data_IF_692602377737
#
_entry.id   IF_692602377737
#
_cell.length_a   1.000
_cell.length_b   1.000
_cell.length_c   1.000
_cell.angle_alpha   90.00
_cell.angle_beta   90.00
_cell.angle_gamma   90.00
#
_symmetry.space_group_name_H-M   'P 1'
#
loop_
_entity.id
_entity.type
_entity.pdbx_description
1 polymer ?
#
# COMPACT_ATOMS: atom_id res chain seq x y z
N UNK A 1 -21.65 -16.73 -7.43
CA UNK A 1 -21.82 -16.25 -6.18
C UNK A 1 -23.27 -16.20 -5.38
N UNK A 2 -24.18 -15.15 -5.67
CA UNK A 2 -25.47 -15.02 -4.95
C UNK A 2 -26.27 -15.62 -5.77
N UNK A 3 -26.54 -16.91 -6.83
CA UNK A 3 -27.72 -16.97 -7.59
C UNK A 3 -27.88 -18.71 -8.44
N UNK A 4 -26.69 -19.44 -7.61
CA UNK A 4 -26.51 -20.33 -8.13
C UNK A 4 -25.29 -21.02 -7.51
N UNK A 5 -26.17 -22.22 -6.37
CA UNK A 5 -25.09 -22.76 -5.38
C UNK A 5 -23.85 -23.43 -5.61
N UNK A 6 -23.98 -24.38 -6.35
CA UNK A 6 -23.35 -25.56 -6.99
C UNK A 6 -22.56 -25.74 -8.21
N UNK A 7 -22.50 -24.95 -9.03
CA UNK A 7 -21.52 -24.39 -10.07
C UNK A 7 -20.74 -23.31 -9.68
N UNK A 8 -21.14 -22.25 -8.35
CA UNK A 8 -20.01 -21.43 -8.02
C UNK A 8 -19.42 -21.47 -7.02
N UNK A 9 -19.14 -22.77 -6.53
CA UNK A 9 -18.50 -23.69 -5.28
C UNK A 9 -17.11 -23.92 -5.98
N UNK A 10 -17.09 -24.86 -7.04
CA UNK A 10 -15.38 -24.79 -7.27
C UNK A 10 -15.41 -24.45 -8.21
N UNK A 11 -15.82 -22.80 -9.17
CA UNK A 11 -14.70 -22.16 -9.14
C UNK A 11 -14.45 -20.80 -8.25
N UNK A 12 -15.01 -21.01 -6.94
CA UNK A 12 -14.45 -19.91 -6.31
C UNK A 12 -13.53 -20.62 -5.59
N UNK A 13 -13.70 -22.30 -4.74
CA UNK A 13 -12.50 -22.60 -4.69
C UNK A 13 -11.08 -22.68 -5.49
N UNK A 14 -11.37 -22.78 -6.17
CA UNK A 14 -10.02 -22.64 -7.43
C UNK A 14 -9.13 -21.40 -7.37
N UNK A 15 -10.39 -20.18 -7.53
CA UNK A 15 -9.95 -19.25 -7.42
C UNK A 15 -9.26 -19.02 -6.01
N UNK A 16 -9.94 -19.19 -4.86
CA UNK A 16 -9.58 -18.88 -3.74
C UNK A 16 -8.05 -19.54 -3.48
N UNK A 17 -7.51 -20.97 -4.04
CA UNK A 17 -6.57 -21.20 -3.58
C UNK A 17 -5.86 -20.48 -4.50
N UNK A 18 -6.40 -20.49 -5.67
CA UNK A 18 -5.03 -19.37 -6.73
C UNK A 18 -4.63 -18.34 -5.56
N UNK A 19 -5.26 -17.39 -5.27
CA UNK A 19 -5.55 -16.18 -4.60
C UNK A 19 -4.37 -16.18 -3.31
N UNK A 20 -4.51 -17.15 -2.48
CA UNK A 20 -3.75 -17.41 -1.32
C UNK A 20 -2.45 -18.11 -1.84
N UNK A 21 -1.65 -19.03 -3.07
CA UNK A 21 -1.03 -18.75 -3.80
C UNK A 21 -0.43 -17.48 -4.12
N UNK A 22 -1.31 -16.62 -4.97
CA UNK A 22 -0.30 -15.43 -5.35
C UNK A 22 -0.11 -14.47 -3.92
N UNK A 23 -0.40 -14.33 -2.87
CA UNK A 23 -0.74 -13.76 -1.72
C UNK A 23 0.57 -14.27 -1.07
N UNK A 24 0.80 -15.63 -0.81
CA UNK A 24 2.42 -16.16 -0.43
C UNK A 24 3.44 -15.57 -1.52
N UNK A 25 2.85 -16.24 -2.61
CA UNK A 25 3.90 -15.36 -3.85
C UNK A 25 4.32 -13.75 -3.59
N UNK A 26 3.51 -12.91 -3.25
CA UNK A 26 3.50 -12.22 -3.32
C UNK A 26 4.30 -11.15 -1.99
N UNK A 27 4.08 -11.75 -1.07
CA UNK A 27 5.12 -11.34 0.04
C UNK A 27 6.64 -11.96 0.13
N UNK A 28 6.39 -13.29 -0.49
CA UNK A 28 8.03 -13.56 -1.10
C UNK A 28 8.69 -12.72 -2.29
N UNK A 29 8.22 -11.91 -2.61
CA UNK A 29 8.47 -11.07 -3.77
C UNK A 29 9.50 -9.64 -2.98
N UNK A 30 8.86 -9.34 -1.60
CA UNK A 30 8.96 -8.44 -0.60
C UNK A 30 10.85 -8.79 -0.52
N UNK A 31 11.81 -7.82 -0.52
CA UNK A 31 12.91 -7.85 -0.06
C UNK A 31 13.18 -7.12 1.00
N UNK A 32 12.70 -6.06 1.33
CA UNK A 32 12.99 -5.05 2.53
C UNK A 32 12.09 -4.16 2.69
N UNK A 33 11.97 -3.60 4.18
CA UNK A 33 11.46 -2.68 4.11
C UNK A 33 12.04 -1.68 4.69
N UNK A 34 11.75 -0.29 3.39
CA UNK A 34 12.61 1.05 4.01
C UNK A 34 12.14 1.50 4.73
N UNK A 35 12.27 2.47 6.39
CA UNK A 35 12.21 2.98 7.02
C UNK A 35 12.37 4.97 6.40
N UNK A 36 11.36 5.71 6.88
CA UNK A 36 11.52 6.92 6.48
C UNK A 36 10.77 7.50 7.94
N UNK A 37 10.76 8.86 8.30
CA UNK A 37 10.64 9.41 9.34
C UNK A 37 9.21 8.94 9.93
N UNK A 38 8.11 9.12 9.35
CA UNK A 38 6.91 8.54 9.79
C UNK A 38 5.51 7.58 9.14
N UNK A 39 6.64 7.43 7.52
CA UNK A 39 6.23 6.14 7.22
C UNK A 39 7.35 5.00 6.45
N UNK A 40 6.72 4.05 6.29
CA UNK A 40 7.79 3.06 5.83
C UNK A 40 7.40 2.21 4.10
N UNK A 41 8.11 2.00 3.38
CA UNK A 41 7.60 0.86 2.20
C UNK A 41 7.80 0.01 1.93
N UNK A 42 7.66 -0.99 1.71
CA UNK A 42 8.09 -2.25 0.63
C UNK A 42 9.03 -2.00 -0.73
N UNK A 43 10.12 -3.05 -0.44
CA UNK A 43 10.92 -2.93 -2.01
C UNK A 43 10.37 -3.94 -2.29
N UNK A 44 10.56 -3.93 -3.78
CA UNK A 44 10.61 -5.32 -4.32
C UNK A 44 12.30 -6.11 -4.35
N UNK A 45 12.36 -7.73 -4.16
CA UNK A 45 13.98 -7.88 -5.10
C UNK A 45 14.33 -7.70 -6.23
N UNK A 46 13.33 -7.26 -7.21
CA UNK A 46 13.76 -7.04 -8.35
C UNK A 46 14.58 -5.61 -7.88
N UNK A 47 15.72 -5.06 -8.19
CA UNK A 47 16.83 -4.42 -8.22
C UNK A 47 16.46 -2.55 -8.90
N UNK A 48 16.42 -1.28 -8.02
CA UNK A 48 15.74 -0.30 -8.49
C UNK A 48 14.80 -0.27 -9.03
N UNK A 49 13.74 -0.80 -8.28
CA UNK A 49 12.15 -0.79 -8.84
C UNK A 49 11.41 -0.25 -7.08
N UNK A 50 10.61 0.40 -7.40
CA UNK A 50 9.71 0.23 -5.65
C UNK A 50 8.89 -0.17 -5.98
N UNK A 51 8.50 -0.90 -7.29
CA UNK A 51 6.86 -1.97 -7.52
C UNK A 51 6.92 -3.13 -7.38
N UNK A 52 5.95 -3.53 -6.18
CA UNK A 52 6.18 -5.52 -7.06
C UNK A 52 5.77 -6.12 -7.91
N UNK A 53 5.96 -6.84 -8.41
CA UNK A 53 5.23 -7.51 -9.49
C UNK A 53 4.28 -8.47 -9.42
N UNK A 54 3.05 -7.96 -8.79
CA UNK A 54 2.09 -8.21 -8.20
C UNK A 54 1.04 -7.57 -9.05
N UNK A 55 -0.18 -8.40 -8.64
CA UNK A 55 -1.54 -7.99 -9.06
C UNK A 55 -2.09 -6.41 -8.33
N UNK A 56 -2.74 -5.35 -8.81
CA UNK A 56 -3.05 -4.65 -8.15
C UNK A 56 -4.44 -4.84 -7.21
N UNK A 57 -4.85 -6.02 -7.39
CA UNK A 57 -5.90 -6.69 -6.66
C UNK A 57 -5.28 -7.21 -5.12
N UNK A 58 -4.31 -7.29 -4.84
CA UNK A 58 -3.65 -8.10 -3.78
C UNK A 58 -2.87 -7.28 -3.28
N UNK A 59 -2.37 -6.55 -3.95
CA UNK A 59 -1.28 -5.41 -3.52
C UNK A 59 -1.53 -5.09 -1.97
N UNK A 60 -3.19 -4.81 -1.85
CA UNK A 60 -3.58 -4.14 -0.45
C UNK A 60 -3.41 -5.03 0.81
N UNK A 61 -3.84 -6.66 0.49
CA UNK A 61 -3.27 -7.86 1.19
C UNK A 61 -1.58 -8.00 1.68
N UNK A 62 -1.02 -7.55 0.95
CA UNK A 62 0.32 -8.06 0.81
C UNK A 62 1.00 -7.42 1.62
N UNK A 63 0.10 -5.70 1.53
CA UNK A 63 0.64 -4.66 2.68
C UNK A 63 0.44 -4.86 4.06
N UNK A 64 -0.84 -5.60 4.00
CA UNK A 64 -1.42 -5.52 5.41
C UNK A 64 -0.55 -7.15 5.96
N UNK A 65 -0.38 -7.94 5.36
CA UNK A 65 0.65 -9.58 5.85
C UNK A 65 1.57 -8.99 6.39
N UNK A 66 2.64 -7.78 5.45
CA UNK A 66 4.27 -7.57 5.68
C UNK A 66 3.50 -6.30 6.96
N UNK A 67 2.90 -5.37 6.96
CA UNK A 67 2.31 -4.87 8.80
C UNK A 67 2.40 -5.94 9.93
N UNK A 68 1.80 -6.73 9.48
CA UNK A 68 1.31 -7.50 10.81
C UNK A 68 2.38 -8.70 11.32
N UNK A 69 3.85 -8.73 9.93
CA UNK A 69 5.10 -9.53 10.53
C UNK A 69 5.42 -9.04 11.89
N UNK A 70 5.41 -9.36 12.95
CA UNK A 70 5.85 -8.77 14.26
C UNK A 70 7.62 -9.11 14.27
N UNK A 71 8.16 -8.05 14.61
CA UNK A 71 9.71 -7.86 14.91
C UNK A 71 9.81 -8.98 15.76
N UNK A 72 10.66 -9.89 14.82
CA UNK A 72 11.16 -10.96 15.13
C UNK A 72 10.36 -12.98 14.89
N UNK A 73 9.43 -12.58 14.27
CA UNK A 73 8.91 -13.86 13.51
C UNK A 73 9.21 -13.82 12.24
N UNK A 74 9.79 -12.82 11.78
CA UNK A 74 9.80 -12.92 9.84
C UNK A 74 11.23 -11.72 9.66
N UNK A 75 11.88 -12.31 8.71
CA UNK A 75 13.33 -11.40 7.77
C UNK A 75 12.80 -10.20 7.88
N UNK A 76 11.65 -9.05 8.02
CA UNK A 76 11.24 -7.88 7.68
C UNK A 76 11.47 -7.16 8.88
N UNK A 77 12.26 -6.01 8.79
CA UNK A 77 12.18 -4.90 9.72
C UNK A 77 11.29 -4.10 9.52
N UNK A 78 9.93 -4.29 10.34
CA UNK A 78 9.04 -3.51 10.63
C UNK A 78 8.58 -2.82 11.35
N UNK A 79 8.09 -1.42 11.54
CA UNK A 79 7.96 -0.99 12.27
C UNK A 79 6.11 -0.44 12.87
N UNK A 80 5.14 -0.98 13.69
CA UNK A 80 3.87 -0.74 13.86
C UNK A 80 3.89 0.43 14.41
N UNK A 81 4.57 1.07 15.01
CA UNK A 81 4.08 2.76 14.85
C UNK A 81 4.18 3.22 13.89
N UNK A 82 4.56 3.22 12.17
CA UNK A 82 4.58 4.12 11.21
C UNK A 82 3.46 2.92 10.02
N UNK A 83 2.98 3.86 9.63
CA UNK A 83 2.06 3.29 8.76
C UNK A 83 3.14 2.60 7.24
N UNK A 84 2.51 1.36 6.31
CA UNK A 84 3.40 1.10 5.97
C UNK A 84 2.52 0.96 3.79
N UNK A 85 3.32 1.34 3.20
CA UNK A 85 3.15 1.67 1.92
C UNK A 85 3.83 0.31 0.65
N UNK A 86 3.30 0.11 0.18
CA UNK A 86 2.90 -0.69 -1.00
C UNK A 86 3.14 -0.40 -2.04
N UNK A 87 3.55 -0.87 -3.35
CA UNK A 87 3.65 -0.24 -4.75
C UNK A 87 3.23 -1.29 -5.70
N UNK A 88 2.70 -1.09 -7.10
CA UNK A 88 2.87 -1.65 -7.78
C UNK A 88 2.58 -1.46 -8.82
N UNK A 89 3.25 -1.61 -10.45
CA UNK A 89 2.65 -1.38 -11.55
C UNK A 89 1.33 -1.96 -12.12
N UNK A 90 0.32 -0.76 -12.44
CA UNK A 90 -0.94 -1.06 -12.83
C UNK A 90 -0.36 -1.58 -14.28
N UNK A 91 -0.59 -2.49 -14.95
CA UNK A 91 -0.26 -3.26 -16.42
C UNK A 91 -1.48 -2.71 -17.01
N UNK A 92 -0.62 -2.62 -18.24
CA UNK A 92 -1.44 -1.84 -19.73
C UNK A 92 -1.08 0.11 -19.39
N UNK A 93 -0.74 0.70 -18.73
CA UNK A 93 -1.19 1.95 -18.22
C UNK A 93 0.23 2.39 -19.08
N UNK A 94 1.17 2.05 -19.39
CA UNK A 94 1.97 2.46 -20.82
C UNK A 94 1.69 2.75 -22.10
N UNK A 95 0.30 2.46 -22.37
CA UNK A 95 0.33 2.90 -23.52
C UNK A 95 0.24 4.19 -24.60
N UNK A 96 0.62 4.09 -25.66
CA UNK A 96 1.17 5.54 -25.83
C UNK A 96 2.08 6.48 -25.65
N UNK A 97 3.05 5.78 -25.12
CA UNK A 97 4.18 6.88 -24.72
C UNK A 97 3.94 7.84 -23.34
N UNK A 98 2.82 7.11 -23.05
CA UNK A 98 2.63 8.20 -21.20
C UNK A 98 3.82 6.97 -20.25
N UNK A 99 3.96 7.85 -19.12
CA UNK A 99 4.78 7.36 -18.18
C UNK A 99 3.75 6.26 -17.32
N UNK A 100 4.01 5.26 -16.89
CA UNK A 100 2.76 4.25 -16.09
C UNK A 100 2.63 4.43 -15.09
N UNK A 101 1.20 4.47 -14.83
CA UNK A 101 0.66 4.35 -13.31
C UNK A 101 0.94 3.08 -12.46
N UNK A 102 1.41 3.62 -11.31
CA UNK A 102 1.47 2.83 -10.10
C UNK A 102 0.58 2.99 -9.26
N UNK A 103 -0.03 2.01 -8.74
CA UNK A 103 -1.24 1.81 -7.88
C UNK A 103 -0.13 1.67 -6.14
N UNK A 104 -0.50 2.22 -5.19
CA UNK A 104 0.04 2.28 -4.08
C UNK A 104 -1.29 2.05 -2.96
N UNK A 105 -0.82 1.27 -2.42
CA UNK A 105 -1.70 0.53 -1.08
C UNK A 105 -1.17 1.37 0.00
N UNK A 106 -1.49 2.02 1.24
CA UNK A 106 -1.00 2.06 2.66
C UNK A 106 -1.82 1.96 3.43
N UNK A 107 -1.41 0.72 4.63
CA UNK A 107 -1.88 0.81 5.70
C UNK A 107 -1.22 0.79 6.87
N UNK A 108 -2.10 1.07 7.91
CA UNK A 108 -1.42 0.59 9.24
C UNK A 108 -1.95 -0.04 10.70
N UNK A 109 -1.71 -0.08 12.14
CA UNK A 109 -2.16 0.09 13.06
C UNK A 109 -3.25 0.63 13.23
N UNK A 110 -4.23 -0.02 13.66
CA UNK A 110 -5.37 0.92 14.45
C UNK A 110 -5.18 1.64 15.37
N UNK A 111 -4.50 1.53 16.15
CA UNK A 111 -3.40 2.13 17.44
C UNK A 111 -3.08 3.90 16.74
N UNK A 112 -3.08 4.08 15.73
CA UNK A 112 -2.10 4.99 14.89
C UNK A 112 -3.13 6.11 14.53
N UNK A 113 -4.49 5.34 14.63
CA UNK A 113 -5.51 6.41 14.26
C UNK A 113 -6.13 7.36 15.92
N UNK A 114 -5.70 6.86 16.87
CA UNK A 114 -6.05 7.35 18.41
C UNK A 114 -4.54 8.84 18.52
N UNK A 115 -3.56 8.63 17.71
CA UNK A 115 -2.21 9.52 17.58
C UNK A 115 -2.60 10.30 16.70
N UNK A 116 -4.04 10.39 15.82
CA UNK A 116 -4.15 11.57 14.94
C UNK A 116 -4.47 11.45 13.14
N UNK A 117 -3.44 9.99 13.16
CA UNK A 117 -3.03 9.77 11.66
C UNK A 117 -4.31 8.82 11.07
N UNK A 118 -4.63 10.02 9.81
CA UNK A 118 -5.43 9.29 9.28
C UNK A 118 -5.23 9.17 7.49
N UNK A 119 -4.53 8.32 7.24
CA UNK A 119 -4.41 7.64 6.05
C UNK A 119 -4.83 8.40 4.72
N UNK A 120 -6.33 7.90 4.60
CA UNK A 120 -7.45 8.50 3.49
C UNK A 120 -7.04 9.80 3.40
N UNK A 121 -6.91 10.76 4.34
CA UNK A 121 -6.44 12.20 4.10
C UNK A 121 -4.97 12.39 3.30
N UNK A 122 -3.88 11.98 3.94
CA UNK A 122 -2.33 12.12 3.94
C UNK A 122 -2.33 11.49 2.63
N UNK A 123 -2.76 10.33 1.72
CA UNK A 123 -2.67 9.95 0.61
C UNK A 123 -3.59 11.00 -0.22
N UNK A 124 -4.57 11.08 -0.31
CA UNK A 124 -5.51 12.01 -0.79
C UNK A 124 -4.18 13.40 -1.16
N UNK A 125 -3.94 14.17 -0.69
CA UNK A 125 -3.12 15.12 -0.47
C UNK A 125 -1.59 14.76 -1.16
N UNK A 126 -1.16 13.81 -0.33
CA UNK A 126 -0.12 13.32 -0.84
C UNK A 126 0.42 13.27 -2.62
N UNK A 127 -0.92 12.46 -2.90
CA UNK A 127 -0.96 11.63 -4.42
C UNK A 127 -1.20 12.83 -5.30
N UNK A 128 -2.21 13.91 -4.76
CA UNK A 128 -2.59 14.98 -5.52
C UNK A 128 -1.19 16.12 -5.88
N UNK A 129 -0.76 16.31 -4.74
CA UNK A 129 0.81 16.80 -5.52
C UNK A 129 2.02 16.54 -6.40
N UNK A 130 1.41 15.19 -6.80
CA UNK A 130 2.53 14.57 -7.49
C UNK A 130 1.33 14.26 -8.43
N UNK A 131 0.30 14.82 -9.33
CA UNK A 131 -0.77 14.72 -10.28
C UNK A 131 -0.99 13.39 -10.50
N UNK A 132 -1.32 12.54 -9.26
CA UNK A 132 -1.71 11.52 -8.80
C UNK A 132 -3.71 11.64 -8.58
N UNK A 133 -4.20 10.74 -7.93
CA UNK A 133 -5.44 10.75 -7.10
C UNK A 133 -5.50 9.54 -6.02
N UNK A 134 -5.91 9.62 -5.21
CA UNK A 134 -5.93 8.77 -4.03
C UNK A 134 -7.45 8.97 -3.25
N UNK A 135 -7.03 8.37 -2.10
CA UNK A 135 -8.14 8.52 -0.78
C UNK A 135 -8.34 6.93 0.23
N UNK A 136 -9.31 6.94 0.68
CA UNK A 136 -9.75 5.73 1.75
C UNK A 136 -10.03 5.90 2.56
N UNK A 137 -9.76 5.17 3.63
CA UNK A 137 -10.14 5.37 5.44
C UNK A 137 -8.81 5.71 5.99
N UNK A 138 -8.81 5.87 7.62
CA UNK A 138 -8.20 6.51 8.34
C UNK A 138 -6.82 4.90 8.36
N UNK A 139 -7.21 3.99 8.30
CA UNK A 139 -6.69 2.76 8.62
C UNK A 139 -5.65 2.75 7.29
N UNK A 140 -6.71 2.29 6.43
CA UNK A 140 -6.11 1.76 4.86
C UNK A 140 -6.99 3.08 3.74
N UNK A 141 -6.00 3.12 3.09
CA UNK A 141 -6.00 4.09 1.80
C UNK A 141 -4.94 3.50 0.33
N UNK A 142 -5.73 4.05 -0.63
CA UNK A 142 -5.20 3.80 -1.96
C UNK A 142 -4.61 4.81 -2.74
N UNK A 143 -3.75 5.22 -4.03
CA UNK A 143 -3.36 6.13 -4.44
C UNK A 143 -3.12 5.51 -5.57
N UNK A 144 -3.24 6.30 -7.01
CA UNK A 144 -2.72 6.04 -8.00
C UNK A 144 -1.95 7.12 -8.74
N UNK A 145 -0.27 7.07 -9.19
CA UNK A 145 0.20 7.97 -9.19
C UNK A 145 1.72 7.38 -10.45
N UNK A 146 1.96 9.12 -11.37
CA UNK A 146 2.99 8.51 -12.23
C UNK A 146 4.03 7.66 -11.32
N UNK A 147 4.41 6.59 -12.56
CA UNK A 147 5.89 5.73 -11.51
C UNK A 147 6.83 6.93 -11.72
N UNK A 148 7.34 7.93 -12.38
CA UNK A 148 8.36 9.05 -12.43
C UNK A 148 8.49 9.53 -11.47
N UNK A 149 6.69 9.51 -10.09
CA UNK A 149 6.99 10.50 -9.09
C UNK A 149 6.86 9.49 -7.78
N UNK A 150 7.18 8.52 -7.80
CA UNK A 150 7.12 7.90 -6.83
C UNK A 150 7.86 8.58 -5.82
N UNK A 151 8.84 8.75 -5.73
CA UNK A 151 9.78 9.30 -4.85
C UNK A 151 9.26 10.64 -4.22
N UNK A 152 8.61 11.34 -5.15
CA UNK A 152 8.09 12.24 -4.59
C UNK A 152 6.83 12.63 -3.74
N UNK A 153 6.05 11.45 -4.54
CA UNK A 153 4.98 10.73 -3.13
C UNK A 153 5.17 10.38 -2.18
N UNK A 154 6.45 9.47 -1.74
CA UNK A 154 6.74 9.31 -0.37
C UNK A 154 7.38 10.06 0.32
N UNK A 155 7.89 11.22 -0.31
CA UNK A 155 8.66 11.91 0.65
C UNK A 155 7.28 12.94 0.73
N UNK A 156 6.45 13.30 0.13
CA UNK A 156 4.86 14.35 0.37
C UNK A 156 4.14 13.38 1.88
N UNK A 157 3.98 11.86 1.71
CA UNK A 157 3.22 11.11 2.07
C UNK A 157 4.13 11.13 3.56
N UNK A 158 5.32 10.97 3.83
CA UNK A 158 6.10 11.07 5.10
C UNK A 158 5.70 12.92 5.66
N UNK A 159 5.82 13.20 4.94
CA UNK A 159 5.56 14.78 5.35
C UNK A 159 4.05 15.01 5.80
N UNK A 160 3.29 14.59 5.08
CA UNK A 160 1.35 14.46 5.43
C UNK A 160 1.32 13.58 6.78
N UNK A 161 1.43 12.43 6.95
CA UNK A 161 1.84 11.66 8.17
C UNK A 161 2.34 12.30 9.43
N UNK A 162 3.61 12.79 9.07
CA UNK A 162 4.56 13.78 10.34
C UNK A 162 3.74 15.37 10.65
N UNK A 163 2.84 15.89 9.93
CA UNK A 163 1.97 16.86 9.76
C UNK A 163 1.23 16.82 10.61
N UNK A 164 0.47 15.16 10.52
CA UNK A 164 -1.06 15.37 11.66
C UNK A 164 -0.16 14.67 12.92
N UNK A 165 0.61 13.99 13.01
CA UNK A 165 1.04 13.50 14.35
C UNK A 165 1.33 15.33 15.39
N UNK A 166 1.90 16.35 14.78
CA UNK A 166 1.67 17.53 15.10
C UNK A 166 0.75 18.38 15.87
N UNK A 167 -0.51 17.66 15.06
CA UNK A 167 -1.43 18.83 15.09
C UNK A 167 -2.48 18.55 16.52
N UNK A 168 -2.60 19.49 17.39
CA UNK A 168 -3.60 18.89 18.52
C UNK A 168 -5.54 18.31 18.38
N UNK A 169 -6.32 18.19 18.57
CA UNK A 169 -7.27 17.16 18.32
C UNK A 169 -8.59 18.70 17.73
N UNK A 170 -7.84 19.88 18.01
CA UNK A 170 -8.33 20.93 18.03
C UNK A 170 -8.59 21.77 16.62
N UNK A 171 -7.15 21.55 15.84
CA UNK A 171 -6.23 21.94 14.80
C UNK A 171 -6.29 21.07 13.47
N UNK A 172 -7.22 20.08 13.77
CA UNK A 172 -7.59 19.27 12.36
C UNK A 172 -9.02 19.82 11.66
N UNK A 173 -8.92 19.94 10.77
CA UNK A 173 -9.76 20.42 9.55
C UNK A 173 -10.96 19.38 9.24
#
# INVERSE_FOLDING_TARGET
VCLNPTVSSESALRNMDDHKVHIRDGVAKVRTVVQMRNIQYVLPKRKNSYCLGVNDTILGIIAGMVLDQRKGDGPLDVDPSKPLVALTERAGSAQGGKDPEVKVSARMERTLTARGINLGKAIDRASARVGGGGGGHDVAAGATIPKKKIRKFLEALDEEVGGQLGLSPSERP
#
